data_IF_780393989886
#
_entry.id   IF_780393989886
#
_cell.length_a   1.000
_cell.length_b   1.000
_cell.length_c   1.000
_cell.angle_alpha   90.00
_cell.angle_beta   90.00
_cell.angle_gamma   90.00
#
_symmetry.space_group_name_H-M   'P 1'
#
loop_
_entity.id
_entity.type
_entity.pdbx_description
1 polymer ?
#
# COMPACT_ATOMS: atom_id res chain seq x y z
N UNK A 1 -25.94 -3.47 10.07
CA UNK A 1 -25.95 -1.60 10.00
C UNK A 1 -26.20 -0.86 8.77
N UNK A 2 -27.34 -0.58 8.85
CA UNK A 2 -27.63 0.06 7.78
C UNK A 2 -26.89 1.21 7.45
N UNK A 3 -26.33 1.33 6.37
CA UNK A 3 -25.95 2.75 5.89
C UNK A 3 -27.15 4.15 5.57
N UNK A 4 -26.51 5.07 5.83
CA UNK A 4 -27.09 6.28 5.63
C UNK A 4 -27.26 6.42 4.50
N UNK A 5 -28.09 6.55 3.44
CA UNK A 5 -27.74 6.77 1.76
C UNK A 5 -29.01 7.56 1.64
N UNK A 6 -28.40 8.32 0.82
CA UNK A 6 -29.84 9.72 0.03
C UNK A 6 -29.88 9.09 -1.12
N UNK A 7 -29.54 7.78 -1.73
CA UNK A 7 -29.95 7.86 -2.89
C UNK A 7 -30.97 6.45 -3.08
N UNK A 8 -32.50 6.15 -3.80
CA UNK A 8 -33.02 4.94 -3.79
C UNK A 8 -32.29 3.98 -4.34
N UNK A 9 -31.68 2.38 -3.62
CA UNK A 9 -31.54 1.53 -4.37
C UNK A 9 -32.84 0.63 -4.50
N UNK A 10 -32.54 -0.48 -5.46
CA UNK A 10 -33.72 -1.40 -6.05
C UNK A 10 -33.57 -2.48 -4.73
N UNK A 11 -32.46 -2.72 -3.54
CA UNK A 11 -32.30 -3.28 -2.50
C UNK A 11 -31.24 -3.30 -1.37
N UNK A 12 -32.12 -3.36 -0.37
CA UNK A 12 -30.49 -3.17 1.07
C UNK A 12 -28.89 -3.39 1.41
N UNK A 13 -28.33 -2.53 0.69
CA UNK A 13 -26.71 -2.55 0.95
C UNK A 13 -26.25 -3.37 1.85
N UNK A 14 -25.70 -4.48 1.60
CA UNK A 14 -24.72 -5.20 2.61
C UNK A 14 -23.83 -4.47 2.66
N UNK A 15 -23.21 -4.18 3.71
CA UNK A 15 -21.61 -3.96 4.50
C UNK A 15 -21.12 -5.13 3.95
N UNK A 16 -19.70 -5.15 3.28
CA UNK A 16 -19.23 -6.44 3.24
C UNK A 16 -17.40 -6.10 3.66
N UNK A 17 -17.37 -6.46 4.97
CA UNK A 17 -16.58 -6.49 5.62
C UNK A 17 -15.14 -6.89 5.09
N UNK A 18 -14.09 -6.01 4.78
CA UNK A 18 -12.66 -7.11 4.34
C UNK A 18 -12.72 -8.32 4.84
N UNK A 19 -12.38 -9.42 4.07
CA UNK A 19 -12.07 -10.64 4.28
C UNK A 19 -10.51 -10.15 4.82
N UNK A 20 -10.78 -11.15 6.07
CA UNK A 20 -9.50 -11.70 7.06
C UNK A 20 -9.18 -13.06 6.02
N UNK A 21 -8.13 -13.41 5.95
CA UNK A 21 -7.65 -14.25 5.51
C UNK A 21 -7.71 -15.39 6.62
N UNK A 22 -8.24 -16.79 6.23
CA UNK A 22 -8.78 -17.24 7.72
C UNK A 22 -7.56 -18.86 6.97
N UNK A 23 -7.10 -19.24 7.49
CA UNK A 23 -5.48 -20.46 7.81
C UNK A 23 -6.31 -20.99 6.97
N UNK A 24 -7.29 -21.72 7.09
CA UNK A 24 -8.20 -22.89 6.72
C UNK A 24 -8.48 -22.85 5.01
N UNK A 25 -8.20 -21.89 4.46
CA UNK A 25 -8.72 -21.22 3.15
C UNK A 25 -7.61 -20.89 2.33
N UNK A 26 -7.02 -20.75 3.15
CA UNK A 26 -5.41 -20.85 2.10
C UNK A 26 -4.88 -22.12 1.62
N UNK A 27 -4.93 -22.55 0.26
CA UNK A 27 -5.29 -23.22 -0.40
C UNK A 27 -3.59 -23.25 -1.42
N UNK A 28 -3.12 -24.65 -1.91
CA UNK A 28 -1.57 -24.19 -2.25
C UNK A 28 -1.39 -23.14 -3.74
N UNK A 29 -2.48 -22.60 -4.47
CA UNK A 29 -2.77 -21.48 -5.11
C UNK A 29 -3.81 -20.58 -4.82
N UNK A 30 -3.65 -19.36 -5.07
CA UNK A 30 -4.01 -18.14 -4.74
C UNK A 30 -4.70 -17.47 -5.95
N UNK A 31 -6.21 -17.20 -6.27
CA UNK A 31 -6.60 -16.29 -7.02
C UNK A 31 -6.93 -15.21 -6.80
N UNK A 32 -6.71 -14.15 -8.05
CA UNK A 32 -7.03 -12.38 -7.61
C UNK A 32 -8.50 -12.42 -8.31
N UNK A 33 -9.09 -12.11 -7.49
CA UNK A 33 -10.79 -11.26 -7.99
C UNK A 33 -11.28 -10.43 -8.05
N UNK A 34 -13.06 -9.74 -7.60
CA UNK A 34 -12.82 -8.70 -7.79
C UNK A 34 -12.35 -7.47 -8.92
N UNK A 35 -12.43 -7.78 -9.87
CA UNK A 35 -12.08 -7.10 -11.11
C UNK A 35 -13.22 -5.44 -10.92
N UNK A 36 -14.12 -5.84 -10.83
CA UNK A 36 -15.07 -4.33 -10.86
C UNK A 36 -14.50 -3.01 -10.60
N UNK A 37 -13.13 -2.38 -10.32
CA UNK A 37 -12.51 -1.75 -10.26
C UNK A 37 -11.20 -1.72 -10.93
N UNK A 38 -11.00 -2.16 -11.72
CA UNK A 38 -10.19 -2.82 -12.96
C UNK A 38 -10.48 -1.88 -13.96
N UNK A 39 -9.18 -1.40 -14.87
CA UNK A 39 -9.07 -0.40 -15.93
C UNK A 39 -8.15 -0.81 -16.65
N UNK A 40 -8.25 -0.08 -18.28
CA UNK A 40 -7.50 -0.88 -19.50
C UNK A 40 -6.18 0.11 -19.07
N UNK A 41 -5.22 -0.13 -18.89
CA UNK A 41 -3.85 0.17 -18.70
C UNK A 41 -3.60 1.60 -19.89
N UNK A 42 -3.08 2.47 -19.15
CA UNK A 42 -2.70 3.61 -19.84
C UNK A 42 -4.19 4.87 -20.37
N UNK A 43 -5.36 4.54 -19.36
CA UNK A 43 -6.68 5.10 -19.22
C UNK A 43 -7.06 5.83 -17.97
N UNK A 44 -7.17 7.11 -18.41
CA UNK A 44 -6.93 8.19 -16.74
C UNK A 44 -8.45 7.79 -16.58
N UNK A 45 -8.41 8.42 -14.90
CA UNK A 45 -9.68 7.63 -14.11
C UNK A 45 -10.24 8.87 -14.01
N UNK A 46 -11.52 8.87 -13.55
CA UNK A 46 -11.59 10.34 -12.73
C UNK A 46 -11.68 10.03 -11.13
N UNK A 47 -12.00 9.12 -10.74
CA UNK A 47 -11.70 8.46 -9.37
C UNK A 47 -9.72 7.72 -9.12
N UNK A 48 -9.35 8.53 -9.02
CA UNK A 48 -8.23 7.94 -8.95
C UNK A 48 -7.59 7.49 -7.60
N UNK A 49 -8.26 7.74 -6.88
CA UNK A 49 -7.85 7.52 -5.08
C UNK A 49 -8.70 5.99 -4.74
N UNK A 50 -8.42 5.41 -4.48
CA UNK A 50 -8.96 4.31 -4.10
C UNK A 50 -9.41 3.76 -2.46
N UNK A 51 -10.15 3.03 -2.20
CA UNK A 51 -10.40 2.35 -0.90
C UNK A 51 -9.68 1.05 -1.13
N UNK A 52 -9.01 0.31 0.09
CA UNK A 52 -8.99 0.74 0.94
C UNK A 52 -7.34 1.78 1.28
N UNK A 53 -7.52 3.23 1.65
CA UNK A 53 -6.84 3.94 1.50
C UNK A 53 -4.95 3.48 1.59
N UNK A 54 -4.96 2.62 2.45
CA UNK A 54 -4.29 1.83 3.40
C UNK A 54 -2.95 1.12 1.97
N UNK A 55 -3.48 0.55 1.07
CA UNK A 55 -3.09 -0.13 -0.12
C UNK A 55 -2.97 0.82 -1.15
N UNK A 56 -3.73 1.57 -1.46
CA UNK A 56 -3.45 2.86 -2.29
C UNK A 56 -2.14 3.50 -2.33
N UNK A 57 -1.56 3.41 -4.05
CA UNK A 57 -0.04 3.92 -4.04
C UNK A 57 -0.41 5.46 -3.88
N UNK A 58 0.21 6.01 -3.22
CA UNK A 58 0.67 7.17 -3.36
C UNK A 58 0.29 8.59 -4.30
N UNK A 59 0.96 7.85 -5.48
CA UNK A 59 0.91 8.49 -6.34
C UNK A 59 -0.41 8.97 -6.86
N UNK A 60 -1.42 7.61 -6.76
CA UNK A 60 -2.94 8.34 -7.08
C UNK A 60 -3.40 8.96 -6.10
N UNK A 61 -3.08 9.00 -4.49
CA UNK A 61 -3.81 9.97 -3.97
C UNK A 61 -3.20 11.37 -4.57
N UNK A 62 -1.82 11.54 -4.91
CA UNK A 62 -1.87 12.77 -5.48
C UNK A 62 -1.66 13.19 -6.91
N UNK A 63 -3.38 12.68 -7.67
CA UNK A 63 -3.96 12.71 -8.75
C UNK A 63 -2.83 12.04 -10.04
N UNK A 64 -1.98 11.12 -9.54
CA UNK A 64 -1.57 10.61 -10.87
C UNK A 64 -2.37 9.21 -11.34
N UNK A 65 -2.12 8.99 -12.54
CA UNK A 65 -3.21 7.85 -13.00
C UNK A 65 -3.14 6.52 -12.47
N UNK A 66 -3.42 5.86 -12.32
CA UNK A 66 -3.19 4.29 -12.19
C UNK A 66 -2.66 3.89 -13.37
N UNK A 67 -1.19 2.87 -12.58
CA UNK A 67 -0.48 1.92 -13.65
C UNK A 67 -0.57 0.60 -12.74
N UNK A 68 0.36 -0.31 -13.42
CA UNK A 68 1.26 -1.64 -13.33
C UNK A 68 1.93 -1.26 -12.01
N UNK A 69 2.77 -0.48 -11.95
CA UNK A 69 3.92 -0.07 -10.81
C UNK A 69 2.61 0.37 -9.59
N UNK A 70 1.42 0.80 -9.52
CA UNK A 70 0.40 0.87 -8.43
C UNK A 70 0.02 -0.06 -7.84
N UNK A 71 -0.26 -1.13 -8.53
CA UNK A 71 -1.02 -2.73 -8.06
C UNK A 71 0.22 -3.01 -7.55
N UNK A 72 1.79 -3.14 -8.11
CA UNK A 72 2.80 -3.56 -7.41
C UNK A 72 3.05 -3.18 -5.86
N UNK A 73 2.73 -1.87 -5.71
CA UNK A 73 2.46 -1.00 -4.05
C UNK A 73 1.70 -1.67 -3.67
N UNK A 74 0.85 -1.76 -4.04
CA UNK A 74 -0.70 -2.48 -3.26
C UNK A 74 -0.38 -4.15 -2.80
N UNK A 75 0.40 -4.75 -3.75
CA UNK A 75 0.94 -6.32 -3.52
C UNK A 75 1.58 -6.43 -2.24
N UNK A 76 2.61 -5.44 -2.19
CA UNK A 76 3.89 -5.13 -1.78
C UNK A 76 3.59 -4.83 -0.19
N UNK A 77 2.40 -4.15 -0.03
CA UNK A 77 1.78 -4.14 0.59
C UNK A 77 0.97 -5.07 1.74
N UNK A 78 0.20 -6.07 0.87
CA UNK A 78 -0.21 -7.09 1.76
C UNK A 78 1.16 -8.18 1.89
N UNK A 79 2.05 -8.19 0.53
CA UNK A 79 2.87 -8.93 1.18
C UNK A 79 3.38 -8.91 2.47
N UNK A 80 3.74 -7.76 2.77
CA UNK A 80 4.07 -6.98 3.76
C UNK A 80 3.52 -7.59 5.10
N UNK A 81 2.25 -7.40 5.11
CA UNK A 81 0.94 -7.29 6.06
C UNK A 81 1.26 -8.99 6.11
N UNK A 82 1.41 -10.23 5.44
CA UNK A 82 0.94 -11.22 5.78
C UNK A 82 2.52 -11.74 6.43
N UNK A 83 3.24 -11.04 6.09
CA UNK A 83 4.85 -11.67 6.71
C UNK A 83 5.11 -11.03 7.59
N UNK A 84 4.76 -9.52 7.75
CA UNK A 84 5.00 -9.37 9.21
C UNK A 84 3.94 -9.39 10.43
N UNK A 85 2.77 -10.32 10.07
CA UNK A 85 1.36 -10.36 10.55
C UNK A 85 0.90 -8.91 11.23
N UNK A 86 1.44 -7.64 10.44
CA UNK A 86 0.82 -6.51 10.70
C UNK A 86 0.97 -6.03 9.48
N UNK A 87 -0.24 -4.51 9.57
CA UNK A 87 -0.48 -3.80 8.56
C UNK A 87 1.07 -2.56 7.77
N UNK A 88 1.62 -2.62 7.09
CA UNK A 88 2.69 -1.78 6.55
C UNK A 88 2.12 -0.70 6.80
N UNK A 89 1.02 -0.14 6.33
CA UNK A 89 0.91 1.40 6.89
C UNK A 89 -1.28 1.42 7.82
N UNK A 90 -1.19 2.03 8.52
CA UNK A 90 -2.25 2.42 9.41
C UNK A 90 -2.96 3.50 8.73
N UNK A 91 -4.48 3.51 8.68
CA UNK A 91 -4.80 4.32 8.41
C UNK A 91 -5.50 3.93 7.45
N UNK A 92 -7.30 4.81 7.30
CA UNK A 92 -8.40 4.02 6.89
C UNK A 92 -8.32 5.40 5.99
N UNK A 93 -8.37 6.90 6.30
CA UNK A 93 -8.61 7.86 5.17
C UNK A 93 -7.59 8.11 4.50
N UNK A 94 -7.76 8.55 3.33
CA UNK A 94 -6.42 8.99 2.43
C UNK A 94 -5.25 9.72 3.35
N UNK A 95 -5.42 11.21 3.40
CA UNK A 95 -4.43 12.14 4.80
C UNK A 95 -3.95 11.02 5.63
N UNK A 96 -4.61 10.55 6.75
CA UNK A 96 -4.20 9.49 7.35
C UNK A 96 -3.10 8.14 7.11
N UNK A 97 -3.34 7.58 5.62
CA UNK A 97 -2.43 6.71 4.88
C UNK A 97 -1.46 7.66 4.75
N UNK A 98 -1.50 8.48 4.11
CA UNK A 98 -0.11 9.34 3.65
C UNK A 98 0.55 9.71 4.95
N UNK A 99 0.08 9.86 5.58
CA UNK A 99 0.72 10.43 7.15
C UNK A 99 1.50 9.05 8.00
N UNK A 100 0.82 7.75 7.93
CA UNK A 100 1.61 6.82 8.07
C UNK A 100 2.95 6.51 7.15
N UNK A 101 2.21 6.97 6.10
CA UNK A 101 3.54 6.19 4.41
C UNK A 101 4.74 7.39 4.77
N UNK A 102 4.12 8.19 4.92
CA UNK A 102 5.48 9.42 5.22
C UNK A 102 6.48 9.26 6.68
N UNK A 103 5.51 8.72 7.70
CA UNK A 103 6.16 8.50 9.17
C UNK A 103 7.03 6.99 9.23
N UNK A 104 6.83 6.15 7.86
CA UNK A 104 7.41 4.76 7.59
C UNK A 104 8.54 4.78 6.89
N UNK A 105 8.47 5.49 5.65
CA UNK A 105 9.39 5.60 4.99
C UNK A 105 10.10 6.87 4.31
N UNK A 106 9.44 8.26 5.47
CA UNK A 106 10.23 9.31 5.13
C UNK A 106 9.33 10.23 3.73
N UNK A 107 10.03 11.31 3.58
CA UNK A 107 9.24 12.38 2.70
C UNK A 107 8.47 11.87 1.25
N UNK A 108 7.51 12.65 1.21
CA UNK A 108 7.10 12.46 -0.57
C UNK A 108 7.71 13.32 -1.79
N UNK A 109 7.84 13.16 -2.36
CA UNK A 109 8.79 13.71 -3.57
C UNK A 109 8.15 15.40 -3.43
N UNK A 110 8.66 16.50 -3.59
CA UNK A 110 8.95 17.47 -3.67
C UNK A 110 8.05 17.75 -4.89
N UNK A 111 8.37 17.41 -5.77
CA UNK A 111 7.36 17.56 -7.12
C UNK A 111 5.86 16.84 -6.96
N UNK A 112 5.32 16.36 -5.88
CA UNK A 112 4.20 16.15 -5.65
C UNK A 112 3.43 17.08 -5.00
N UNK A 113 4.28 18.28 -4.19
CA UNK A 113 3.83 19.22 -3.32
C UNK A 113 2.25 19.77 -3.88
N UNK A 114 0.99 20.55 -3.48
CA UNK A 114 0.33 20.96 -3.94
C UNK A 114 -0.73 19.71 -5.36
N UNK A 115 -0.03 18.57 -4.96
CA UNK A 115 -0.98 17.85 -5.99
C UNK A 115 -1.87 16.83 -5.36
N UNK A 116 -1.86 16.81 -3.92
CA UNK A 116 -2.79 16.03 -3.20
C UNK A 116 -4.19 16.32 -3.15
N UNK A 117 -5.28 14.69 -4.35
CA UNK A 117 -6.24 14.68 -4.12
C UNK A 117 -7.41 13.81 -3.47
N UNK A 118 -7.13 13.34 -1.95
CA UNK A 118 -7.62 12.73 -0.93
C UNK A 118 -8.43 13.28 -0.30
N UNK A 119 -8.93 12.85 0.50
CA UNK A 119 -10.04 13.49 1.86
C UNK A 119 -9.45 13.71 3.16
N UNK A 120 -9.80 14.65 3.94
CA UNK A 120 -9.14 15.06 4.91
C UNK A 120 -8.09 15.89 4.50
N UNK A 121 -7.21 16.44 5.69
CA UNK A 121 -6.77 17.60 5.72
C UNK A 121 -4.75 16.98 5.31
N UNK A 122 -4.80 17.91 4.33
CA UNK A 122 -3.49 18.12 3.81
C UNK A 122 -2.23 18.43 4.44
N UNK A 123 -0.98 18.07 4.67
CA UNK A 123 -0.10 18.66 5.38
C UNK A 123 1.27 18.58 4.70
N UNK A 124 1.79 19.96 4.43
CA UNK A 124 3.13 20.05 3.70
C UNK A 124 4.43 19.82 3.80
N UNK A 125 4.17 19.16 5.32
CA UNK A 125 5.15 18.34 6.40
C UNK A 125 5.72 17.07 5.36
N UNK A 126 4.44 16.54 4.44
CA UNK A 126 4.66 15.45 3.92
C UNK A 126 5.78 15.59 2.79
N UNK A 127 6.29 17.16 2.43
CA UNK A 127 7.32 17.25 1.15
C UNK A 127 8.48 17.72 2.15
N UNK A 128 8.79 17.53 2.90
CA UNK A 128 10.18 18.06 3.54
C UNK A 128 11.06 17.20 3.61
N UNK A 129 12.04 17.56 2.62
CA UNK A 129 13.06 16.77 2.76
C UNK A 129 14.06 16.20 3.66
N UNK A 130 14.14 17.32 4.83
CA UNK A 130 15.02 17.10 5.44
C UNK A 130 14.34 16.02 6.72
N UNK A 131 12.91 15.39 6.63
CA UNK A 131 12.06 14.57 7.30
C UNK A 131 12.46 13.29 7.37
N UNK A 132 12.89 12.33 8.74
CA UNK A 132 13.68 11.02 7.93
C UNK A 132 12.40 10.35 8.94
N UNK A 133 12.08 8.95 8.77
CA UNK A 133 11.29 7.83 9.16
C UNK A 133 11.36 8.19 10.81
N UNK A 134 9.70 8.23 11.23
CA UNK A 134 9.66 8.30 12.40
C UNK A 134 10.30 6.74 13.42
N UNK A 135 10.95 6.99 14.59
CA UNK A 135 11.62 5.74 15.28
C UNK A 135 10.39 5.31 15.75
N UNK A 136 10.55 3.90 15.75
CA UNK A 136 9.14 2.84 16.19
C UNK A 136 8.32 2.63 15.08
N UNK A 137 8.66 3.22 13.94
CA UNK A 137 7.68 3.28 13.27
C UNK A 137 8.11 3.24 11.65
N UNK A 138 9.39 3.81 11.48
CA UNK A 138 10.12 3.34 10.00
C UNK A 138 10.44 1.88 9.82
N UNK A 139 10.60 1.78 8.90
CA UNK A 139 10.63 0.18 8.00
C UNK A 139 11.54 -0.46 8.97
N UNK A 140 12.48 -0.58 9.34
CA UNK A 140 13.53 -1.26 9.81
C UNK A 140 13.30 -1.58 11.21
N UNK A 141 12.51 -0.61 12.12
CA UNK A 141 11.58 -1.04 13.04
C UNK A 141 10.65 -1.97 13.64
N UNK A 142 9.66 -1.79 12.48
CA UNK A 142 8.50 -2.66 11.93
C UNK A 142 8.92 -4.36 11.47
N UNK A 143 10.16 -4.09 10.74
CA UNK A 143 10.58 -5.22 10.71
C UNK A 143 11.17 -6.18 11.81
N UNK A 144 12.25 -5.54 12.53
CA UNK A 144 12.64 -5.98 13.53
C UNK A 144 11.67 -5.81 14.98
N UNK A 145 10.33 -5.53 15.25
CA UNK A 145 9.77 -6.15 15.95
C UNK A 145 8.57 -6.94 15.73
N UNK A 146 8.01 -7.12 14.55
CA UNK A 146 7.54 -9.11 13.64
C UNK A 146 8.00 -10.17 13.84
N UNK A 147 9.49 -9.92 13.68
CA UNK A 147 10.42 -10.74 13.01
C UNK A 147 11.38 -11.70 14.01
N UNK A 148 11.42 -10.97 15.81
CA UNK A 148 12.26 -11.69 16.69
C UNK A 148 13.10 -12.77 16.71
N UNK A 149 12.25 -13.83 16.24
CA UNK A 149 13.20 -15.25 16.03
C UNK A 149 14.02 -15.37 14.23
N UNK A 150 13.48 -14.48 13.56
CA UNK A 150 14.12 -14.45 12.32
C UNK A 150 15.87 -13.98 12.05
N UNK A 151 16.61 -14.73 11.50
CA UNK A 151 18.02 -13.78 11.11
C UNK A 151 17.72 -12.95 10.38
N UNK A 152 19.24 -11.90 11.07
CA UNK A 152 19.44 -10.77 10.59
C UNK A 152 19.73 -10.50 9.69
N UNK A 153 20.09 -11.60 8.52
CA UNK A 153 20.78 -11.67 6.95
C UNK A 153 18.90 -11.54 6.61
N UNK A 154 18.25 -12.44 6.93
CA UNK A 154 16.56 -12.06 6.47
C UNK A 154 15.97 -11.10 6.73
N UNK A 155 15.80 -10.43 8.08
CA UNK A 155 15.65 -9.00 8.31
C UNK A 155 16.03 -7.58 7.33
N UNK A 156 17.37 -8.04 6.73
CA UNK A 156 17.84 -6.94 5.89
C UNK A 156 17.68 -7.27 4.73
N UNK A 157 17.21 -8.83 4.21
CA UNK A 157 16.58 -9.19 2.81
C UNK A 157 15.39 -8.33 2.93
N UNK A 158 14.15 -8.57 4.14
CA UNK A 158 12.97 -7.76 3.85
C UNK A 158 13.08 -6.33 3.87
N UNK A 159 13.69 -5.79 4.03
CA UNK A 159 13.88 -4.46 4.61
C UNK A 159 14.47 -3.54 3.15
N UNK A 160 15.49 -4.83 2.62
CA UNK A 160 15.96 -4.37 1.41
C UNK A 160 14.75 -4.32 0.22
N UNK A 161 13.96 -5.54 -0.11
CA UNK A 161 12.39 -5.72 -0.72
C UNK A 161 11.97 -4.31 -0.84
N UNK A 162 11.47 -4.70 0.96
CA UNK A 162 10.58 -2.98 0.90
C UNK A 162 10.80 -1.51 0.67
N UNK A 163 12.21 -1.27 1.01
CA UNK A 163 12.42 -0.08 0.77
C UNK A 163 12.28 0.32 -1.27
N UNK A 164 13.18 -0.95 -1.68
CA UNK A 164 12.73 -1.05 -3.33
C UNK A 164 10.98 -1.12 -3.64
N UNK A 165 10.53 -1.43 -2.94
CA UNK A 165 9.16 -1.96 -3.82
C UNK A 165 8.34 -1.04 -3.27
N UNK A 166 8.34 -0.79 -2.37
CA UNK A 166 7.50 0.35 -1.79
C UNK A 166 8.07 2.17 -1.87
N UNK A 167 8.53 2.15 -2.99
CA UNK A 167 9.29 3.60 -3.66
C UNK A 167 8.57 4.45 -4.01
N UNK A 168 8.10 5.73 -3.55
CA UNK A 168 6.83 6.44 -4.15
C UNK A 168 7.00 6.46 -5.43
N UNK A 169 7.95 6.52 -5.89
CA UNK A 169 8.13 7.06 -7.42
C UNK A 169 7.86 5.47 -8.10
N UNK A 170 6.74 5.36 -8.90
CA UNK A 170 6.19 4.27 -9.58
C UNK A 170 7.43 3.38 -10.56
N UNK A 171 8.13 4.09 -11.64
CA UNK A 171 9.11 4.16 -11.77
C UNK A 171 10.44 3.04 -11.35
N UNK A 172 10.56 3.67 -10.12
CA UNK A 172 11.71 2.70 -8.99
C UNK A 172 11.19 1.51 -8.58
N UNK A 173 10.22 1.02 -8.74
CA UNK A 173 9.16 -0.44 -8.58
C UNK A 173 9.84 -1.42 -9.49
N UNK A 174 9.73 -2.19 -9.22
CA UNK A 174 9.93 -4.02 -10.02
C UNK A 174 8.43 -4.18 -10.82
N UNK A 175 8.14 -4.22 -11.99
CA UNK A 175 7.10 -4.78 -12.36
C UNK A 175 7.46 -6.46 -11.44
N UNK A 176 5.82 -6.52 -11.94
CA UNK A 176 5.52 -7.85 -11.39
C UNK A 176 6.09 -9.10 -12.58
N UNK A 177 6.86 -9.44 -13.34
CA UNK A 177 7.28 -9.58 -14.01
C UNK A 177 9.13 -9.87 -13.37
N UNK A 178 9.55 -8.58 -13.25
CA UNK A 178 10.72 -8.53 -12.91
C UNK A 178 10.85 -9.11 -11.24
N UNK A 179 9.60 -8.80 -10.14
CA UNK A 179 9.41 -9.43 -8.93
C UNK A 179 9.71 -10.66 -8.96
N UNK A 180 9.09 -11.25 -9.81
CA UNK A 180 9.03 -13.08 -9.88
C UNK A 180 10.07 -13.45 -10.28
N UNK A 181 11.40 -12.81 -11.41
CA UNK A 181 12.21 -13.22 -11.55
C UNK A 181 13.57 -12.68 -10.14
N UNK A 182 12.89 -11.85 -9.30
CA UNK A 182 14.47 -11.30 -8.25
C UNK A 182 14.23 -12.51 -7.62
N UNK A 183 15.78 -12.67 -7.40
CA UNK A 183 16.76 -13.18 -6.31
C UNK A 183 16.83 -13.05 -5.42
N UNK A 184 16.45 -11.56 -4.51
CA UNK A 184 15.85 -11.84 -3.02
C UNK A 184 14.48 -11.90 -3.20
N UNK A 185 13.76 -11.56 -3.84
CA UNK A 185 11.89 -11.97 -3.17
C UNK A 185 11.75 -13.67 -3.42
N UNK A 186 12.73 -13.87 -3.99
CA UNK A 186 12.57 -16.15 -4.20
C UNK A 186 13.08 -16.16 -3.22
N UNK A 187 13.71 -15.94 -2.30
CA UNK A 187 14.61 -16.01 -0.74
C UNK A 187 13.88 -15.93 0.53
N UNK A 188 12.36 -15.24 -0.04
CA UNK A 188 11.21 -15.08 1.03
C UNK A 188 10.06 -16.06 1.00
N UNK A 189 9.73 -16.32 -0.34
CA UNK A 189 8.53 -17.27 -0.99
C UNK A 189 8.80 -18.74 -1.90
#
# INVERSE_FOLDING_TARGET
MSLPINLPMWKDGQLVMPMAPHSSLVEGTITLGDFGLATKSGTSVECKVRSPARYCATERIHNIDPSFASNIWSYICIFAELYLGFPMFFGVAPSSAVDFMVRTLGPLPSSWKGSYKGNGKHNESWYDQSRVPEPGLALEDKVKRALDNISQAEKQLVVSILQRDLSYLPEHRLSAGQLLEDASFKKLV
#
